data_IF_962430603621
#
_entry.id   IF_962430603621
#
_cell.length_a   1.000
_cell.length_b   1.000
_cell.length_c   1.000
_cell.angle_alpha   90.00
_cell.angle_beta   90.00
_cell.angle_gamma   90.00
#
_symmetry.space_group_name_H-M   'P 1'
#
loop_
_entity.id
_entity.type
_entity.pdbx_description
1 polymer ?
#
# COMPACT_ATOMS: atom_id res chain seq x y z
N UNK A 1 -6.10 -9.48 4.75
CA UNK A 1 -5.93 -8.18 4.13
C UNK A 1 -6.85 -8.21 3.72
N UNK A 2 -7.88 -8.99 2.95
CA UNK A 2 -9.36 -8.34 2.53
C UNK A 2 -10.30 -8.28 3.54
N UNK A 3 -9.98 -8.76 4.89
CA UNK A 3 -10.72 -8.83 6.17
C UNK A 3 -10.49 -7.76 6.46
N UNK A 4 -9.21 -7.08 6.62
CA UNK A 4 -9.28 -5.20 7.29
C UNK A 4 -9.88 -4.15 5.90
N UNK A 5 -10.00 -4.60 4.83
CA UNK A 5 -10.88 -3.74 4.20
C UNK A 5 -12.57 -3.83 3.88
N UNK A 6 -13.14 -5.30 4.41
CA UNK A 6 -14.21 -5.19 4.70
C UNK A 6 -14.50 -4.86 5.75
N UNK A 7 -13.92 -4.75 7.15
CA UNK A 7 -14.16 -4.64 8.41
C UNK A 7 -14.47 -3.12 8.56
N UNK A 8 -13.07 -2.31 7.83
CA UNK A 8 -13.65 -0.85 7.17
C UNK A 8 -14.39 -0.40 7.15
N UNK A 9 -15.16 -1.29 5.73
CA UNK A 9 -15.79 -0.39 5.44
C UNK A 9 -17.19 -0.89 6.38
N UNK A 10 -17.26 -1.69 7.25
CA UNK A 10 -18.21 -2.02 8.36
C UNK A 10 -18.40 -0.81 9.17
N UNK A 11 -17.18 -0.64 9.38
CA UNK A 11 -17.07 0.50 10.73
C UNK A 11 -17.65 1.74 10.32
N UNK A 12 -17.90 2.06 8.64
CA UNK A 12 -17.93 3.28 8.41
C UNK A 12 -17.02 3.50 7.24
N UNK A 13 -16.20 3.09 7.02
CA UNK A 13 -14.88 3.69 6.19
C UNK A 13 -15.84 3.95 4.31
N UNK A 14 -15.31 4.65 3.63
CA UNK A 14 -15.45 4.50 2.29
C UNK A 14 -14.58 5.29 1.26
N UNK A 15 -14.34 5.65 0.23
CA UNK A 15 -13.65 6.39 -0.77
C UNK A 15 -12.88 7.09 0.02
N UNK A 16 -12.17 7.24 1.01
CA UNK A 16 -11.14 8.19 1.48
C UNK A 16 -10.13 8.51 1.44
N UNK A 17 -10.43 8.99 -0.03
CA UNK A 17 -9.11 9.65 -0.93
C UNK A 17 -9.35 11.03 -0.76
N UNK A 18 -10.05 11.83 -0.17
CA UNK A 18 -10.31 13.29 0.48
C UNK A 18 -9.80 12.66 2.15
N UNK A 19 -8.90 13.89 2.74
CA UNK A 19 -8.43 13.54 4.06
C UNK A 19 -9.67 14.21 4.89
N UNK A 20 -10.51 14.99 4.52
CA UNK A 20 -11.16 15.74 4.87
C UNK A 20 -12.84 14.71 5.39
N UNK A 21 -12.63 13.44 4.79
CA UNK A 21 -13.73 12.18 5.14
C UNK A 21 -13.06 11.07 5.27
N UNK A 22 -11.42 11.60 5.54
CA UNK A 22 -10.84 10.35 6.10
C UNK A 22 -11.39 9.56 7.54
N UNK A 23 -11.63 8.30 7.78
CA UNK A 23 -12.49 8.30 8.47
C UNK A 23 -11.04 7.16 9.32
N UNK A 24 -10.03 7.60 9.61
CA UNK A 24 -9.11 6.93 9.78
C UNK A 24 -8.99 5.89 11.13
N UNK A 25 -10.26 6.23 12.31
CA UNK A 25 -10.44 5.80 13.85
C UNK A 25 -11.03 4.12 12.99
N UNK A 26 -11.91 3.89 11.89
CA UNK A 26 -12.14 3.21 11.55
C UNK A 26 -10.95 1.95 11.08
N UNK A 27 -10.29 2.32 10.36
CA UNK A 27 -9.06 2.07 9.61
C UNK A 27 -7.90 1.10 10.95
N UNK A 28 -8.12 1.82 11.79
CA UNK A 28 -7.14 1.68 12.80
C UNK A 28 -8.03 -0.05 13.47
N UNK A 29 -8.92 0.33 13.92
CA UNK A 29 -9.76 -0.51 14.31
C UNK A 29 -10.01 -2.09 13.43
N UNK A 30 -10.08 -2.24 12.56
CA UNK A 30 -10.16 -2.94 11.38
C UNK A 30 -8.68 -3.72 11.17
N UNK A 31 -7.57 -2.70 11.37
CA UNK A 31 -6.49 -3.40 11.31
C UNK A 31 -5.56 -4.18 12.54
N UNK A 32 -6.62 -3.47 13.46
CA UNK A 32 -5.75 -4.39 14.80
C UNK A 32 -7.45 -5.80 14.89
N UNK A 33 -8.11 -5.81 14.24
CA UNK A 33 -9.10 -7.21 14.32
C UNK A 33 -8.53 -8.07 13.15
N UNK A 34 -7.87 -7.35 11.99
CA UNK A 34 -7.26 -8.17 11.24
C UNK A 34 -5.75 -8.81 11.38
N UNK A 35 -5.17 -8.30 12.72
CA UNK A 35 -3.56 -8.42 13.32
C UNK A 35 -3.10 -7.66 12.40
N UNK A 36 -2.81 -7.22 11.66
CA UNK A 36 -1.99 -6.50 10.43
C UNK A 36 -1.20 -5.15 11.16
N UNK A 37 -0.23 -4.78 10.63
CA UNK A 37 0.39 -3.95 11.09
C UNK A 37 0.57 -2.89 10.27
N UNK A 38 1.08 -1.77 10.33
CA UNK A 38 0.74 -0.98 8.56
C UNK A 38 2.29 -0.69 8.06
N UNK A 39 3.23 -1.31 9.10
CA UNK A 39 4.72 -1.20 9.12
C UNK A 39 4.76 -2.20 7.81
N UNK A 40 4.08 -2.90 7.82
CA UNK A 40 4.59 -4.23 6.28
C UNK A 40 4.11 -3.65 5.26
N UNK A 41 3.13 -2.31 5.46
CA UNK A 41 2.95 -1.77 3.70
C UNK A 41 3.65 -0.58 3.54
N UNK A 42 3.90 0.45 4.71
CA UNK A 42 4.81 1.21 4.71
C UNK A 42 6.20 1.12 4.28
N UNK A 43 6.97 0.02 4.84
CA UNK A 43 8.45 -0.03 4.47
C UNK A 43 8.36 -0.36 2.75
N UNK A 44 9.71 0.20 2.81
CA UNK A 44 10.91 0.38 1.63
C UNK A 44 11.24 -1.26 0.74
N UNK A 45 10.66 -0.99 -0.39
CA UNK A 45 10.80 -2.47 -1.34
C UNK A 45 12.07 -2.44 -2.12
N UNK A 46 12.15 -3.35 -1.84
CA UNK A 46 14.20 -3.50 -2.52
C UNK A 46 13.65 -3.50 -3.83
N UNK A 47 14.17 -3.01 -5.07
CA UNK A 47 14.61 -3.13 -5.92
C UNK A 47 14.95 -4.84 -6.61
N UNK A 48 15.36 -5.43 -5.97
CA UNK A 48 15.58 -6.66 -6.39
C UNK A 48 14.63 -8.04 -5.40
N UNK A 49 14.08 -7.56 -5.14
CA UNK A 49 12.64 -7.94 -4.73
C UNK A 49 11.22 -7.94 -5.99
N UNK A 50 10.50 -9.04 -6.72
CA UNK A 50 8.90 -8.78 -7.19
C UNK A 50 8.35 -7.65 -6.61
N UNK A 51 8.35 -6.56 -7.86
CA UNK A 51 6.99 -5.60 -7.24
C UNK A 51 5.98 -5.04 -8.04
N UNK A 52 4.98 -4.94 -6.94
CA UNK A 52 3.79 -4.88 -7.58
C UNK A 52 3.18 -4.76 -9.21
N UNK A 53 3.79 -3.71 -9.37
CA UNK A 53 4.33 -3.31 -11.00
C UNK A 53 5.30 -3.63 -11.95
N UNK A 54 5.92 -5.12 -11.14
CA UNK A 54 7.06 -5.71 -12.27
C UNK A 54 5.89 -6.50 -13.63
N UNK A 55 4.65 -6.11 -13.78
CA UNK A 55 4.07 -6.85 -15.11
C UNK A 55 3.97 -5.75 -15.82
N UNK A 56 4.19 -4.57 -15.73
CA UNK A 56 4.01 -3.30 -16.26
C UNK A 56 4.81 -3.29 -17.42
N UNK A 57 4.62 -3.30 -18.71
CA UNK A 57 6.37 -3.35 -19.57
C UNK A 57 5.72 -1.98 -20.36
N UNK A 58 6.91 -1.30 -19.66
CA UNK A 58 7.19 0.02 -20.17
C UNK A 58 8.07 0.43 -21.13
N UNK A 59 8.84 -0.43 -21.93
CA UNK A 59 9.82 -0.40 -22.72
C UNK A 59 10.92 -0.28 -22.25
N UNK A 60 11.61 0.04 -21.17
CA UNK A 60 12.26 0.07 -20.37
C UNK A 60 12.39 -0.88 -19.00
N UNK A 61 14.37 -1.16 -19.14
CA UNK A 61 14.22 -2.26 -18.45
C UNK A 61 14.12 -1.82 -16.77
N UNK A 62 14.58 -2.73 -15.59
CA UNK A 62 13.72 -2.31 -14.46
C UNK A 62 15.48 -2.18 -13.98
N UNK A 63 16.08 -2.57 -14.31
CA UNK A 63 17.60 -2.54 -14.15
C UNK A 63 17.91 -0.97 -14.64
N UNK A 64 17.92 -0.47 -15.45
CA UNK A 64 17.81 0.76 -15.74
C UNK A 64 17.29 2.01 -14.84
N UNK A 65 16.11 1.52 -14.55
CA UNK A 65 15.13 2.54 -13.71
C UNK A 65 16.08 2.74 -12.33
N UNK A 66 16.61 1.38 -11.89
CA UNK A 66 16.75 1.10 -10.49
C UNK A 66 18.14 2.63 -10.01
N UNK A 67 19.22 1.94 -11.45
CA UNK A 67 20.37 2.99 -11.60
C UNK A 67 19.95 4.09 -11.51
N UNK A 68 18.98 4.43 -12.33
CA UNK A 68 18.85 6.10 -12.61
C UNK A 68 18.21 6.76 -11.53
N UNK A 69 17.47 5.72 -10.27
CA UNK A 69 17.39 6.45 -8.91
C UNK A 69 18.35 6.67 -7.83
N UNK A 70 18.98 5.08 -8.06
CA UNK A 70 20.45 5.67 -7.24
C UNK A 70 21.44 6.79 -7.52
N UNK A 71 21.14 7.36 -8.57
CA UNK A 71 22.06 8.40 -9.33
C UNK A 71 21.01 10.10 -8.59
N UNK A 72 19.82 9.84 -8.14
CA UNK A 72 19.10 11.17 -7.92
C UNK A 72 19.26 11.80 -6.43
#
# INVERSE_FOLDING_TARGET
MADAVYDAWRLGAKLDSWTDQLRMDAWEKAMAQAKLTWLYFLKERSTQAPLPWDHIRTGVQKEYLAREWEKA
#
